data_IF_653209000394
#
_entry.id   IF_653209000394
#
_cell.length_a   1.000
_cell.length_b   1.000
_cell.length_c   1.000
_cell.angle_alpha   90.00
_cell.angle_beta   90.00
_cell.angle_gamma   90.00
#
_symmetry.space_group_name_H-M   'P 1'
#
loop_
_entity.id
_entity.type
_entity.pdbx_description
1 polymer ?
#
# COMPACT_ATOMS: atom_id res chain seq x y z
N UNK A 1 3.20 -3.67 5.74
CA UNK A 1 3.56 -3.00 7.20
C UNK A 1 4.71 -2.22 6.95
N UNK A 2 5.65 -2.31 6.18
CA UNK A 2 6.72 -1.82 5.70
C UNK A 2 6.63 -0.05 5.62
N UNK A 3 5.71 0.41 4.88
CA UNK A 3 5.26 1.92 4.44
C UNK A 3 4.37 2.45 5.67
N UNK A 4 3.92 1.34 7.16
CA UNK A 4 3.60 2.26 8.28
C UNK A 4 4.59 2.34 9.09
N UNK A 5 5.89 1.61 9.02
CA UNK A 5 7.18 1.65 9.58
C UNK A 5 7.48 3.00 9.00
N UNK A 6 7.43 3.55 7.30
CA UNK A 6 8.04 4.64 7.13
C UNK A 6 7.38 6.10 7.34
N UNK A 7 6.26 5.81 7.10
CA UNK A 7 5.13 6.76 7.83
C UNK A 7 5.82 7.12 9.55
N UNK A 8 5.87 6.82 10.01
CA UNK A 8 6.18 6.72 11.74
C UNK A 8 7.44 7.32 11.72
N UNK A 9 8.30 6.98 10.65
CA UNK A 9 9.55 7.53 11.00
C UNK A 9 9.59 8.45 10.68
N UNK A 10 8.90 9.19 9.34
CA UNK A 10 8.72 10.27 8.62
C UNK A 10 8.29 11.99 9.98
N UNK A 11 7.42 10.84 10.30
CA UNK A 11 6.50 11.83 11.68
C UNK A 11 7.82 12.54 12.43
N UNK A 12 9.12 11.97 12.92
CA UNK A 12 9.73 11.72 13.84
C UNK A 12 11.14 12.47 13.24
N UNK A 13 11.18 12.68 11.79
CA UNK A 13 12.32 13.39 11.21
C UNK A 13 11.89 14.20 9.77
N UNK A 14 12.24 15.07 10.63
CA UNK A 14 12.32 16.52 9.95
C UNK A 14 12.73 16.11 8.60
N UNK A 15 13.66 16.10 8.61
CA UNK A 15 14.69 15.71 7.09
C UNK A 15 14.07 15.07 6.23
N UNK A 16 13.12 14.04 6.31
CA UNK A 16 12.79 13.29 5.69
C UNK A 16 11.58 14.06 4.51
N UNK A 17 11.76 14.35 3.14
CA UNK A 17 10.29 15.36 2.91
C UNK A 17 9.66 14.91 1.84
N UNK A 18 9.88 13.69 1.59
CA UNK A 18 8.97 12.46 0.48
C UNK A 18 8.94 11.32 1.04
N UNK A 19 7.53 10.84 1.06
CA UNK A 19 7.56 9.08 0.93
C UNK A 19 6.64 8.91 0.16
N UNK A 20 6.91 7.49 -0.51
CA UNK A 20 6.18 6.45 -1.00
C UNK A 20 5.84 5.37 -0.19
N UNK A 21 4.44 4.84 -0.47
CA UNK A 21 3.25 4.06 -0.03
C UNK A 21 3.01 2.92 -0.43
N UNK A 22 3.79 2.31 -1.12
CA UNK A 22 3.75 1.06 -1.68
C UNK A 22 2.23 -0.05 -1.17
N UNK A 23 1.70 -0.10 -1.62
CA UNK A 23 0.69 -1.22 -1.23
C UNK A 23 0.30 -1.21 0.30
N UNK A 24 0.07 0.14 0.94
CA UNK A 24 0.00 0.54 2.31
C UNK A 24 -0.95 1.04 2.54
N UNK A 25 -1.88 0.38 3.61
CA UNK A 25 -3.44 0.72 4.11
C UNK A 25 -2.97 1.16 5.44
N UNK A 26 -3.78 2.87 5.49
CA UNK A 26 -3.76 3.53 6.69
C UNK A 26 -5.14 2.93 7.75
N UNK A 27 -6.00 1.98 7.16
CA UNK A 27 -7.16 1.43 7.95
C UNK A 27 -6.95 0.60 7.57
N UNK A 28 -7.99 -0.76 8.59
CA UNK A 28 -7.92 -1.66 7.75
C UNK A 28 -8.38 -2.29 6.58
N UNK A 29 -8.25 -2.83 5.21
CA UNK A 29 -8.30 -3.14 3.74
C UNK A 29 -9.53 -3.29 3.60
N UNK A 30 -10.54 -2.62 3.00
CA UNK A 30 -11.93 -3.16 2.39
C UNK A 30 -11.27 -4.57 1.94
N UNK A 31 -12.39 -5.65 1.78
CA UNK A 31 -12.54 -6.30 1.03
C UNK A 31 -11.81 -6.83 -0.35
N UNK A 32 -12.31 -5.24 -1.16
CA UNK A 32 -11.69 -5.03 -2.19
C UNK A 32 -9.88 -5.50 -2.49
N UNK A 33 -9.31 -5.01 -1.65
CA UNK A 33 -7.82 -4.86 -1.03
C UNK A 33 -7.30 -6.48 -0.86
N UNK A 34 -8.05 -7.35 -0.12
CA UNK A 34 -7.36 -8.70 0.46
C UNK A 34 -7.31 -9.56 -0.86
N UNK A 35 -7.06 -9.62 -2.12
CA UNK A 35 -6.68 -10.32 -3.48
C UNK A 35 -5.40 -9.66 -3.50
N UNK A 36 -4.77 -11.05 -2.64
CA UNK A 36 -2.94 -10.50 -2.74
C UNK A 36 -2.14 -10.49 -3.96
N UNK A 37 -2.98 -11.06 -4.87
CA UNK A 37 -2.74 -11.85 -6.46
C UNK A 37 -3.52 -11.28 -7.44
N UNK A 38 -3.47 -10.92 -8.37
CA UNK A 38 -4.03 -11.42 -9.62
C UNK A 38 -4.28 -12.52 -10.19
N UNK A 39 -5.73 -12.92 -10.58
CA UNK A 39 -5.89 -14.21 -11.19
C UNK A 39 -5.26 -14.70 -12.18
N UNK A 40 -4.34 -14.56 -13.06
CA UNK A 40 -2.92 -14.28 -14.28
C UNK A 40 -1.87 -14.53 -13.74
N UNK A 41 -1.44 -14.35 -12.96
CA UNK A 41 -0.88 -14.56 -11.64
C UNK A 41 -0.31 -15.70 -12.08
N UNK A 42 0.78 -16.62 -12.47
CA UNK A 42 1.36 -17.89 -12.51
C UNK A 42 1.89 -18.61 -11.28
N UNK A 43 1.30 -19.77 -11.24
CA UNK A 43 0.60 -20.51 -10.14
C UNK A 43 2.26 -20.25 -9.08
N UNK A 44 3.56 -21.00 -9.53
CA UNK A 44 4.68 -20.92 -9.37
C UNK A 44 4.94 -19.55 -8.68
N UNK A 45 4.51 -18.39 -9.22
CA UNK A 45 5.00 -16.72 -8.81
C UNK A 45 4.00 -16.92 -7.16
N UNK A 46 2.75 -16.94 -7.45
CA UNK A 46 1.53 -17.04 -6.57
C UNK A 46 2.32 -18.32 -4.98
N UNK A 47 2.94 -19.11 -5.82
CA UNK A 47 3.12 -20.19 -4.14
C UNK A 47 4.29 -20.04 -3.61
N UNK A 48 5.15 -19.09 -4.52
CA UNK A 48 6.01 -18.22 -3.96
C UNK A 48 6.41 -17.11 -3.39
N UNK A 49 5.11 -16.22 -3.12
CA UNK A 49 4.61 -15.46 -2.36
C UNK A 49 3.87 -15.55 -1.66
N UNK A 50 2.83 -16.68 -1.82
CA UNK A 50 2.54 -17.45 -0.70
C UNK A 50 3.10 -18.08 0.77
N UNK A 51 4.63 -18.38 -0.08
CA UNK A 51 5.41 -19.30 1.20
C UNK A 51 5.53 -18.12 1.69
N UNK A 52 6.32 -16.83 1.01
CA UNK A 52 6.82 -15.91 1.69
C UNK A 52 5.88 -15.31 2.83
N UNK A 53 4.69 -14.82 2.62
CA UNK A 53 3.63 -14.15 3.58
C UNK A 53 3.85 -15.53 4.38
N UNK A 54 3.41 -16.70 4.36
CA UNK A 54 3.08 -17.39 5.72
C UNK A 54 4.53 -17.35 6.32
N UNK A 55 5.61 -17.82 5.92
CA UNK A 55 6.78 -17.66 7.46
C UNK A 55 6.78 -16.24 7.30
N UNK A 56 6.59 -15.20 7.26
CA UNK A 56 6.93 -14.19 8.09
C UNK A 56 5.58 -13.80 8.77
N UNK A 57 4.25 -14.28 8.59
CA UNK A 57 3.54 -14.40 9.58
C UNK A 57 3.58 -15.39 10.76
N UNK A 58 4.72 -15.98 10.97
CA UNK A 58 5.17 -16.72 12.41
C UNK A 58 5.75 -16.06 13.31
N UNK A 59 6.44 -14.83 12.74
CA UNK A 59 6.85 -13.75 13.32
C UNK A 59 6.10 -12.88 14.26
N UNK A 60 4.61 -12.80 13.87
CA UNK A 60 3.79 -11.77 14.17
C UNK A 60 3.26 -12.24 15.59
N UNK A 61 3.67 -11.23 16.98
CA UNK A 61 2.72 -11.05 17.37
C UNK A 61 1.18 -10.93 17.55
N UNK A 62 0.45 -12.13 18.61
CA UNK A 62 -0.77 -12.07 18.78
C UNK A 62 -1.65 -10.30 18.64
N UNK A 63 -0.58 -9.13 19.80
CA UNK A 63 -0.66 -7.88 19.83
C UNK A 63 -0.89 -7.41 18.20
N UNK A 64 0.30 -7.86 17.56
CA UNK A 64 0.30 -7.24 16.11
C UNK A 64 -0.47 -7.81 15.39
N UNK A 65 -0.99 -8.57 15.86
CA UNK A 65 -2.66 -9.44 14.55
C UNK A 65 -3.66 -8.93 14.96
N UNK A 66 -3.82 -8.96 16.16
CA UNK A 66 -4.80 -7.69 16.44
C UNK A 66 -5.57 -6.76 16.34
N UNK A 67 -3.96 -5.64 16.71
CA UNK A 67 -3.98 -4.55 15.82
C UNK A 67 -4.16 -4.18 14.47
N UNK A 68 -3.39 -5.26 13.68
CA UNK A 68 -3.55 -5.18 12.05
C UNK A 68 -4.91 -5.07 11.72
N UNK A 69 -5.61 -6.02 12.52
CA UNK A 69 -7.62 -6.12 12.17
C UNK A 69 -8.49 -5.31 12.19
N UNK A 70 -7.86 -3.90 13.45
CA UNK A 70 -8.60 -2.46 13.77
C UNK A 70 -7.59 -1.73 13.31
N UNK A 71 -6.77 -1.70 12.67
CA UNK A 71 -5.74 -0.51 12.10
C UNK A 71 -6.35 0.31 11.62
N UNK A 72 -5.89 1.26 12.55
CA UNK A 72 -6.66 3.34 12.33
C UNK A 72 -5.10 3.99 12.03
N UNK A 73 -4.35 4.49 11.19
CA UNK A 73 -3.81 5.30 11.37
C UNK A 73 -3.74 6.55 10.71
N UNK A 74 -4.86 6.94 10.20
CA UNK A 74 -5.48 7.98 9.19
C UNK A 74 -4.77 9.52 10.89
N UNK A 75 -5.02 9.40 11.28
CA UNK A 75 -4.57 10.71 12.63
C UNK A 75 -2.71 10.72 12.34
N UNK A 76 -2.23 9.74 11.79
CA UNK A 76 -0.34 9.61 10.97
C UNK A 76 -0.18 10.51 10.26
N UNK A 77 -1.39 10.17 9.45
CA UNK A 77 -1.37 11.29 7.66
C UNK A 77 -1.54 12.85 8.18
N UNK A 78 -2.42 13.31 8.97
CA UNK A 78 -2.88 14.42 9.23
C UNK A 78 -1.50 15.21 10.09
N UNK A 79 -0.64 14.43 10.70
CA UNK A 79 0.45 15.48 11.38
C UNK A 79 1.88 15.27 10.20
N UNK A 80 2.05 14.49 9.28
CA UNK A 80 2.91 14.57 8.42
C UNK A 80 3.27 16.29 7.87
N UNK A 81 4.64 16.12 7.88
CA UNK A 81 4.87 17.17 7.11
C UNK A 81 5.70 17.12 5.59
N UNK A 82 6.02 16.19 5.32
CA UNK A 82 6.60 15.62 4.10
C UNK A 82 5.32 15.34 3.49
N UNK A 83 5.73 15.02 2.03
CA UNK A 83 5.09 14.64 0.90
C UNK A 83 4.35 13.36 1.06
N UNK A 84 3.74 12.84 0.81
CA UNK A 84 3.13 11.31 0.57
C UNK A 84 2.65 11.25 -0.36
N UNK A 85 3.39 9.91 -0.89
CA UNK A 85 2.34 9.55 -2.60
C UNK A 85 2.52 7.74 -1.85
N UNK A 86 0.85 7.64 -2.45
CA UNK A 86 0.23 6.19 -2.44
C UNK A 86 0.66 5.72 -3.81
N UNK A 87 0.81 4.34 -3.54
CA UNK A 87 0.84 3.44 -4.57
C UNK A 87 -0.22 2.47 -4.84
N UNK A 88 -1.28 2.07 -4.89
CA UNK A 88 -1.91 0.64 -4.82
C UNK A 88 -2.09 0.24 -6.20
N UNK A 89 -2.32 -0.93 -6.60
CA UNK A 89 -2.74 -1.67 -7.87
C UNK A 89 -4.29 -1.77 -7.77
N UNK A 90 -4.91 -2.02 -9.29
CA UNK A 90 -6.12 -1.55 -9.91
C UNK A 90 -7.49 -2.73 -9.42
N UNK A 91 -6.78 -3.93 -9.21
CA UNK A 91 -7.72 -5.45 -9.35
C UNK A 91 -8.06 -6.02 -9.91
N UNK A 92 -7.96 -5.14 -11.97
CA UNK A 92 -8.30 -5.19 -12.91
C UNK A 92 -9.46 -4.47 -13.01
N UNK A 93 -9.35 -3.34 -11.79
CA UNK A 93 -10.68 -2.54 -12.35
C UNK A 93 -10.05 -1.12 -13.03
N UNK A 94 -10.78 -0.84 -14.37
CA UNK A 94 -10.22 0.56 -14.83
C UNK A 94 -11.18 1.41 -14.26
N UNK A 95 -11.39 2.05 -13.03
CA UNK A 95 -11.84 3.13 -12.23
C UNK A 95 -11.46 3.89 -10.92
N UNK A 96 -10.67 4.44 -11.62
CA UNK A 96 -9.90 5.18 -10.28
C UNK A 96 -10.62 5.90 -9.16
N UNK A 97 -11.96 6.23 -9.42
CA UNK A 97 -12.86 6.99 -8.20
C UNK A 97 -13.17 5.55 -7.40
N UNK A 98 -13.40 4.86 -8.00
CA UNK A 98 -13.84 3.29 -7.33
C UNK A 98 -12.68 2.85 -5.90
N UNK A 99 -11.57 2.88 -6.85
CA UNK A 99 -10.16 2.02 -6.10
C UNK A 99 -10.22 3.39 -4.90
N UNK A 100 -9.82 4.82 -5.31
CA UNK A 100 -9.93 5.68 -4.11
C UNK A 100 -10.91 5.31 -2.94
N UNK A 101 -12.08 5.23 -3.30
CA UNK A 101 -13.34 5.05 -2.45
C UNK A 101 -13.06 3.79 -1.16
N UNK A 102 -12.61 2.86 -1.96
CA UNK A 102 -12.10 1.26 -1.26
C UNK A 102 -10.96 1.59 0.04
N UNK A 103 -10.29 2.93 -0.21
CA UNK A 103 -9.54 3.07 0.61
C UNK A 103 -9.69 3.76 2.03
N UNK A 104 -11.05 3.85 2.40
CA UNK A 104 -11.32 4.58 3.48
C UNK A 104 -11.07 5.85 3.72
N UNK A 105 -10.46 6.70 3.03
CA UNK A 105 -9.30 7.99 3.01
C UNK A 105 -10.84 8.94 3.53
N UNK A 106 -10.34 10.11 4.58
CA UNK A 106 -11.21 11.16 4.20
C UNK A 106 -10.95 12.31 2.91
N UNK A 107 -12.02 13.00 2.43
CA UNK A 107 -11.56 13.74 1.43
C UNK A 107 -10.91 14.41 1.35
N UNK A 108 -10.35 15.19 2.70
CA UNK A 108 -9.25 16.03 3.11
C UNK A 108 -7.74 15.66 2.62
N UNK A 109 -7.75 14.25 3.12
CA UNK A 109 -6.39 13.71 3.08
C UNK A 109 -6.28 13.20 1.16
N UNK A 110 -6.80 12.66 1.03
CA UNK A 110 -7.28 12.30 -0.70
C UNK A 110 -6.52 13.30 -1.62
N UNK A 111 -7.48 14.60 -1.15
CA UNK A 111 -7.02 15.72 -1.67
C UNK A 111 -6.02 16.12 -1.66
N UNK A 112 -5.33 16.23 -0.91
CA UNK A 112 -3.42 16.56 -0.25
C UNK A 112 -2.46 15.43 -0.74
N UNK A 113 -2.91 14.04 -1.04
CA UNK A 113 -2.05 12.79 -1.32
C UNK A 113 -2.23 12.47 -3.36
N UNK A 114 -0.70 12.51 -3.61
CA UNK A 114 -0.53 11.97 -4.67
C UNK A 114 -0.88 10.27 -5.12
N UNK A 115 -2.06 10.18 -5.45
CA UNK A 115 -2.38 8.50 -5.31
C UNK A 115 -2.16 7.98 -6.74
N UNK A 116 -1.09 6.76 -7.16
CA UNK A 116 -0.83 6.34 -8.39
C UNK A 116 -1.79 5.34 -8.63
N UNK A 117 -1.83 4.31 -9.32
CA UNK A 117 -2.87 3.01 -9.46
C UNK A 117 -1.87 2.32 -10.88
N UNK A 118 -1.50 1.58 -10.44
CA UNK A 118 -0.73 0.25 -11.41
C UNK A 118 -1.72 -0.64 -11.87
N UNK A 119 -1.72 -0.87 -13.04
CA UNK A 119 -2.53 -1.54 -14.16
C UNK A 119 -2.26 -3.03 -13.93
N UNK A 120 -3.16 -4.12 -13.94
CA UNK A 120 -3.39 -5.37 -13.81
C UNK A 120 -2.41 -6.05 -12.78
N UNK A 121 -2.38 -5.17 -11.62
CA UNK A 121 -1.80 -5.70 -10.34
C UNK A 121 -2.71 -5.47 -8.82
N UNK A 122 -2.50 -6.45 -7.88
CA UNK A 122 -2.68 -6.81 -6.05
C UNK A 122 -1.86 -6.20 -5.50
N UNK A 123 -1.56 -6.85 -4.78
CA UNK A 123 -0.65 -6.41 -3.23
C UNK A 123 0.63 -6.25 -3.57
N UNK A 124 1.32 -6.95 -4.90
CA UNK A 124 2.78 -7.11 -5.47
C UNK A 124 2.94 -6.56 -6.61
N UNK A 125 2.58 -5.16 -7.18
CA UNK A 125 2.66 -4.52 -8.16
C UNK A 125 4.01 -4.85 -8.98
N UNK A 126 5.32 -4.81 -8.06
CA UNK A 126 6.62 -4.81 -8.30
C UNK A 126 6.76 -6.38 -9.43
N UNK A 127 5.93 -7.34 -8.61
CA UNK A 127 6.14 -8.28 -9.17
C UNK A 127 5.20 -8.81 -10.64
N UNK A 128 3.78 -8.54 -10.64
CA UNK A 128 3.16 -8.36 -11.39
C UNK A 128 2.36 -7.30 -12.64
N UNK A 129 3.26 -6.33 -12.21
CA UNK A 129 3.45 -5.04 -13.15
C UNK A 129 4.66 -4.14 -12.98
N UNK A 130 5.98 -4.88 -13.27
CA UNK A 130 7.43 -4.46 -12.90
C UNK A 130 7.36 -3.32 -13.34
N UNK A 131 7.05 -2.93 -14.90
CA UNK A 131 7.71 -1.84 -16.10
C UNK A 131 6.29 -0.71 -15.04
N UNK A 132 5.55 -0.62 -15.05
CA UNK A 132 4.48 0.42 -15.10
C UNK A 132 4.64 0.76 -13.41
N UNK A 133 5.38 0.32 -12.41
CA UNK A 133 5.90 -0.12 -11.18
C UNK A 133 6.94 0.81 -11.21
N UNK A 134 7.83 0.51 -11.80
CA UNK A 134 9.15 1.10 -12.13
C UNK A 134 8.76 2.43 -12.92
N UNK A 135 8.53 2.90 -13.68
CA UNK A 135 7.81 4.08 -14.13
C UNK A 135 7.29 4.98 -13.30
N UNK A 136 6.47 4.89 -12.30
CA UNK A 136 5.65 5.17 -11.31
C UNK A 136 6.93 5.44 -10.14
N UNK A 137 7.66 4.60 -9.70
CA UNK A 137 8.91 5.07 -9.14
C UNK A 137 9.20 5.90 -9.36
N UNK A 138 10.25 5.57 -10.51
CA UNK A 138 11.36 6.81 -11.30
C UNK A 138 10.40 8.42 -11.04
N UNK A 139 9.26 8.55 -11.33
CA UNK A 139 8.48 9.65 -11.56
C UNK A 139 8.22 10.40 -10.24
N UNK A 140 8.21 9.16 -9.19
CA UNK A 140 8.31 9.86 -7.56
C UNK A 140 9.59 10.14 -6.66
N UNK A 141 10.69 9.26 -7.58
CA UNK A 141 11.77 9.53 -6.75
C UNK A 141 12.87 10.84 -7.01
N UNK A 142 12.53 11.23 -8.44
CA UNK A 142 13.61 12.17 -9.57
C UNK A 142 12.66 13.67 -8.67
#
# INVERSE_FOLDING_TARGET
MGGLVALNVARKRSEIKNIILLESYLNTPSPFFRNIVMDNTSDEIKGKILNMLNNEKNNYSEVLKNKLRDLNMISSLKDINCKVNLIYGNRGINNKNKIISELDLPDDLISRQNINIISDSCHFPMVENPEETKIILKKLIT
#
